data_IF_313557878422
#
_entry.id   IF_313557878422
#
_cell.length_a   1.000
_cell.length_b   1.000
_cell.length_c   1.000
_cell.angle_alpha   90.00
_cell.angle_beta   90.00
_cell.angle_gamma   90.00
#
_symmetry.space_group_name_H-M   'P 1'
#
loop_
_entity.id
_entity.type
_entity.pdbx_description
1 polymer ?
#
# COMPACT_ATOMS: atom_id res chain seq x y z
N UNK A 1 -39.84 -11.92 18.90
CA UNK A 1 -38.75 -12.71 19.63
C UNK A 1 -37.53 -11.87 19.50
N UNK A 2 -37.01 -11.36 21.09
CA UNK A 2 -36.03 -10.81 20.91
C UNK A 2 -34.93 -12.17 21.18
N UNK A 3 -33.75 -11.69 20.20
CA UNK A 3 -33.09 -13.35 19.40
C UNK A 3 -31.55 -12.88 19.64
N UNK A 4 -31.51 -12.01 20.86
CA UNK A 4 -29.95 -11.58 21.23
C UNK A 4 -30.04 -10.50 22.14
N UNK A 5 -28.70 -10.22 22.54
CA UNK A 5 -28.19 -9.63 23.99
C UNK A 5 -28.27 -8.08 23.46
N UNK A 6 -28.37 -7.92 22.45
CA UNK A 6 -27.77 -6.16 21.67
C UNK A 6 -28.86 -6.30 20.35
N UNK A 7 -28.63 -5.13 20.10
CA UNK A 7 -29.51 -4.88 18.43
C UNK A 7 -28.50 -4.53 17.31
N UNK A 8 -28.53 -4.13 16.51
CA UNK A 8 -27.93 -3.73 15.73
C UNK A 8 -27.53 -2.35 15.46
N UNK A 9 -26.39 -1.44 15.59
CA UNK A 9 -26.34 -0.02 16.48
C UNK A 9 -26.18 0.05 17.67
N UNK A 10 -26.07 -0.71 18.02
CA UNK A 10 -25.59 -0.84 19.99
C UNK A 10 -24.47 -0.67 20.31
N UNK A 11 -23.66 0.00 20.93
CA UNK A 11 -22.31 0.21 21.39
C UNK A 11 -21.93 -0.45 22.49
N UNK A 12 -20.64 -1.21 22.15
CA UNK A 12 -20.71 -2.44 22.89
C UNK A 12 -18.67 -2.43 23.62
N UNK A 13 -18.23 -2.74 24.37
CA UNK A 13 -16.95 -2.40 24.70
C UNK A 13 -16.61 -3.99 24.93
N UNK A 14 -15.25 -4.27 24.84
CA UNK A 14 -14.32 -5.59 24.79
C UNK A 14 -14.69 -6.33 26.20
N UNK A 15 -15.53 -7.69 26.07
CA UNK A 15 -16.26 -8.76 26.87
C UNK A 15 -17.64 -8.77 26.93
N UNK A 16 -18.43 -7.25 26.58
CA UNK A 16 -19.64 -7.32 26.38
C UNK A 16 -20.24 -9.03 25.71
N UNK A 17 -21.40 -9.27 26.06
CA UNK A 17 -22.01 -10.75 25.65
C UNK A 17 -22.92 -9.79 24.70
N UNK A 18 -23.09 -10.96 23.54
CA UNK A 18 -23.44 -10.13 22.42
C UNK A 18 -24.67 -11.47 21.92
N UNK A 19 -24.48 -12.44 21.61
CA UNK A 19 -25.83 -13.66 21.93
C UNK A 19 -24.85 -14.64 22.07
N UNK A 20 -25.99 -16.26 21.66
CA UNK A 20 -25.44 -17.40 21.90
C UNK A 20 -25.07 -17.84 20.39
N UNK A 21 -24.16 -18.52 20.19
CA UNK A 21 -23.36 -19.03 18.44
C UNK A 21 -24.65 -19.88 18.13
N UNK A 22 -25.51 -20.08 18.47
CA UNK A 22 -27.10 -20.90 17.61
C UNK A 22 -27.72 -19.58 16.84
N UNK A 23 -27.48 -18.38 17.84
CA UNK A 23 -28.37 -17.19 17.47
C UNK A 23 -27.78 -16.72 15.94
N UNK A 24 -26.40 -16.34 16.46
CA UNK A 24 -24.92 -15.54 15.01
C UNK A 24 -24.26 -16.25 15.34
N UNK A 25 -23.07 -16.51 14.12
CA UNK A 25 -21.65 -16.66 14.53
C UNK A 25 -21.05 -15.32 14.43
N UNK A 26 -19.77 -15.69 15.06
CA UNK A 26 -18.91 -14.76 15.75
C UNK A 26 -18.36 -14.32 13.92
N UNK A 27 -18.20 -13.09 13.93
CA UNK A 27 -17.57 -12.65 12.70
C UNK A 27 -16.78 -11.22 13.62
N UNK A 28 -16.21 -10.13 12.13
CA UNK A 28 -15.19 -8.84 12.71
C UNK A 28 -15.35 -8.37 14.18
N UNK A 29 -14.45 -8.28 14.80
CA UNK A 29 -15.06 -7.63 16.28
C UNK A 29 -15.33 -8.34 17.19
N UNK A 30 -15.56 -9.67 17.10
CA UNK A 30 -16.33 -10.86 18.30
C UNK A 30 -15.58 -11.90 18.41
N UNK A 31 -15.49 -12.12 19.91
CA UNK A 31 -15.18 -14.05 19.83
C UNK A 31 -16.08 -15.16 20.57
N UNK A 32 -16.13 -16.06 20.25
CA UNK A 32 -16.83 -16.97 20.95
C UNK A 32 -16.25 -18.02 22.27
N UNK A 33 -16.19 -17.87 23.37
CA UNK A 33 -16.20 -18.27 24.62
C UNK A 33 -17.19 -19.75 24.90
N UNK A 34 -17.15 -20.70 25.56
CA UNK A 34 -18.43 -21.93 25.92
C UNK A 34 -19.42 -21.42 25.17
N UNK A 35 -19.66 -21.48 24.02
CA UNK A 35 -20.97 -21.11 23.22
C UNK A 35 -21.56 -19.64 23.31
N UNK A 36 -20.92 -19.29 23.43
CA UNK A 36 -21.68 -17.37 23.59
C UNK A 36 -20.39 -16.47 23.43
N UNK A 37 -20.65 -16.01 21.88
CA UNK A 37 -20.31 -14.67 21.38
C UNK A 37 -20.14 -13.46 22.16
N UNK A 38 -19.03 -12.99 22.15
CA UNK A 38 -18.31 -11.61 23.30
C UNK A 38 -18.37 -10.42 21.94
N UNK A 39 -17.97 -9.39 22.20
CA UNK A 39 -16.99 -8.15 21.97
C UNK A 39 -15.93 -8.46 21.88
N UNK A 40 -14.70 -8.54 21.26
CA UNK A 40 -13.47 -8.49 20.90
C UNK A 40 -12.77 -6.95 21.41
N UNK A 41 -13.99 -6.03 20.65
CA UNK A 41 -13.62 -4.62 20.41
C UNK A 41 -14.82 -3.47 20.80
N UNK A 42 -14.19 -2.30 20.92
CA UNK A 42 -15.09 -1.54 21.17
C UNK A 42 -15.79 -0.52 19.76
N UNK A 43 -16.83 -0.76 20.27
CA UNK A 43 -17.76 -0.03 18.43
C UNK A 43 -19.33 -0.55 18.59
N UNK A 44 -20.06 -0.45 16.81
CA UNK A 44 -21.41 -0.50 16.94
C UNK A 44 -21.25 -2.26 16.42
N UNK A 45 -22.49 -2.64 16.74
CA UNK A 45 -22.90 -3.94 16.82
C UNK A 45 -23.68 -3.99 15.53
N UNK A 46 -23.27 -4.67 14.21
CA UNK A 46 -23.69 -5.08 13.32
C UNK A 46 -24.18 -6.05 12.96
N UNK A 47 -25.51 -6.67 12.72
CA UNK A 47 -25.65 -7.99 12.15
C UNK A 47 -26.47 -8.23 10.79
N UNK A 48 -25.76 -9.40 10.61
CA UNK A 48 -26.08 -9.85 9.04
C UNK A 48 -26.74 -11.11 8.96
N UNK A 49 -28.11 -10.43 8.94
CA UNK A 49 -29.32 -11.83 9.37
C UNK A 49 -29.39 -13.13 8.04
N UNK A 50 -28.71 -12.48 6.75
CA UNK A 50 -28.67 -13.14 5.86
C UNK A 50 -27.71 -14.58 5.63
N UNK A 51 -26.05 -13.63 6.37
CA UNK A 51 -25.12 -14.77 6.86
C UNK A 51 -25.32 -15.70 8.44
N UNK A 52 -26.26 -14.76 9.34
CA UNK A 52 -26.16 -14.93 10.21
C UNK A 52 -25.10 -14.59 11.18
N UNK A 53 -24.56 -13.77 10.94
CA UNK A 53 -23.05 -13.24 11.55
C UNK A 53 -23.62 -12.17 12.40
N UNK A 54 -22.77 -11.90 13.65
CA UNK A 54 -22.28 -10.58 14.22
C UNK A 54 -21.06 -9.88 14.08
N UNK A 55 -21.15 -8.81 14.07
CA UNK A 55 -19.88 -8.05 14.13
C UNK A 55 -19.72 -6.57 14.52
N UNK A 56 -18.77 -6.39 15.19
CA UNK A 56 -18.29 -5.00 15.75
C UNK A 56 -17.50 -4.00 14.94
N UNK A 57 -18.02 -3.17 14.62
CA UNK A 57 -17.53 -2.06 13.70
C UNK A 57 -16.95 -0.44 14.53
N UNK A 58 -16.24 0.56 13.65
CA UNK A 58 -15.98 1.36 14.61
C UNK A 58 -17.19 2.12 14.51
N UNK A 59 -17.20 3.06 15.36
CA UNK A 59 -18.58 4.02 15.43
C UNK A 59 -18.84 4.77 14.57
N UNK A 60 -17.88 5.11 13.42
CA UNK A 60 -17.92 5.21 11.52
C UNK A 60 -18.54 4.07 11.18
N UNK A 61 -18.74 2.86 11.54
CA UNK A 61 -18.97 1.76 10.60
C UNK A 61 -18.25 0.86 9.74
N UNK A 62 -17.07 1.24 10.49
CA UNK A 62 -15.54 0.62 9.62
C UNK A 62 -14.74 -0.68 10.24
N UNK A 63 -14.46 -1.48 9.77
CA UNK A 63 -13.59 -2.47 10.11
C UNK A 63 -12.12 -2.24 10.55
N UNK A 64 -12.02 -2.13 11.70
CA UNK A 64 -10.98 -1.17 12.66
C UNK A 64 -9.29 -1.71 12.21
N UNK A 65 -9.49 -3.07 11.28
CA UNK A 65 -8.18 -3.02 10.82
C UNK A 65 -8.63 -3.71 9.26
N UNK A 66 -9.10 -3.20 8.22
CA UNK A 66 -9.36 -3.64 7.32
C UNK A 66 -7.72 -4.18 6.53
N UNK A 67 -7.52 -5.44 6.71
CA UNK A 67 -6.35 -5.61 5.88
C UNK A 67 -6.14 -5.82 4.37
N UNK A 68 -5.24 -5.12 3.80
CA UNK A 68 -5.72 -5.51 2.09
C UNK A 68 -6.04 -7.25 2.19
N UNK A 69 -7.04 -6.95 0.52
CA UNK A 69 -6.80 -8.25 0.07
C UNK A 69 -6.37 -7.66 -1.36
N UNK A 70 -6.19 -9.09 -2.50
CA UNK A 70 -5.50 -8.59 -3.11
C UNK A 70 -6.22 -7.62 -4.15
N UNK A 71 -5.47 -7.06 -5.02
CA UNK A 71 -5.87 -6.22 -5.84
C UNK A 71 -6.00 -4.67 -5.35
N UNK A 72 -6.11 -4.37 -4.13
CA UNK A 72 -6.30 -3.21 -3.37
C UNK A 72 -4.80 -2.16 -4.28
N UNK A 73 -5.38 -1.25 -3.87
CA UNK A 73 -4.49 0.18 -4.57
C UNK A 73 -3.93 0.70 -2.77
N UNK A 74 -2.77 0.53 -2.69
CA UNK A 74 -1.68 0.91 -2.09
C UNK A 74 -0.56 1.89 -1.86
N UNK A 75 -0.53 3.02 -1.24
CA UNK A 75 0.29 3.79 -1.00
C UNK A 75 1.08 3.76 0.15
N UNK A 76 2.22 3.96 0.11
CA UNK A 76 3.48 3.74 1.17
C UNK A 76 4.91 4.82 0.89
N UNK A 77 5.43 4.65 1.78
CA UNK A 77 6.79 5.28 1.79
C UNK A 77 8.31 3.74 1.80
N UNK A 78 9.02 3.74 1.29
CA UNK A 78 9.90 2.54 0.77
C UNK A 78 10.48 2.75 2.41
N UNK A 79 11.12 1.85 3.35
CA UNK A 79 11.78 1.91 4.74
C UNK A 79 13.27 1.46 4.69
N UNK A 80 13.36 0.53 3.50
CA UNK A 80 14.62 0.05 3.47
C UNK A 80 14.80 -0.65 2.12
N UNK A 81 16.10 -0.57 1.13
CA UNK A 81 15.95 -1.18 -0.18
C UNK A 81 17.34 -2.01 -0.21
N UNK A 82 17.04 -3.40 -0.45
CA UNK A 82 18.04 -4.26 -0.35
C UNK A 82 18.28 -4.90 -1.79
N UNK A 83 19.03 -5.56 -2.54
CA UNK A 83 19.73 -6.23 -4.21
C UNK A 83 18.13 -6.40 -4.18
N UNK A 84 17.18 -7.73 -3.39
CA UNK A 84 16.74 -8.53 -4.17
C UNK A 84 15.02 -8.59 -3.67
N UNK A 85 14.95 -7.17 -2.24
CA UNK A 85 13.59 -7.29 -1.71
C UNK A 85 13.74 -5.38 -1.75
N UNK A 86 12.69 -5.08 -1.12
CA UNK A 86 12.48 -3.40 -0.09
C UNK A 86 10.94 -3.86 1.08
N UNK A 87 11.31 -3.47 1.49
CA UNK A 87 10.90 -2.99 2.86
C UNK A 87 9.68 -1.43 2.76
N UNK A 88 8.43 -1.51 2.81
CA UNK A 88 7.60 -0.51 2.53
C UNK A 88 6.15 -0.49 4.09
N UNK A 89 6.19 1.02 4.28
CA UNK A 89 5.06 1.44 5.27
C UNK A 89 3.91 1.82 4.29
N UNK A 90 3.15 0.95 4.01
CA UNK A 90 1.97 1.40 3.42
C UNK A 90 0.88 2.49 4.60
N UNK A 91 0.57 3.21 4.12
CA UNK A 91 -0.23 4.14 4.74
C UNK A 91 -1.51 4.46 4.70
N UNK A 92 -2.01 4.68 3.34
CA UNK A 92 -3.22 4.49 2.34
C UNK A 92 -3.59 2.99 1.46
N UNK A 93 -4.64 2.89 1.43
CA UNK A 93 -5.72 1.69 0.46
C UNK A 93 -6.79 2.47 -0.12
N UNK A 94 -7.03 1.88 -1.50
CA UNK A 94 -7.90 2.63 -2.40
C UNK A 94 -8.63 4.24 -1.70
N UNK A 95 -7.77 4.72 -1.55
CA UNK A 95 -8.05 6.19 -1.51
C UNK A 95 -8.49 6.53 0.07
N UNK A 96 -8.50 5.65 0.88
CA UNK A 96 -8.50 5.64 2.51
C UNK A 96 -7.28 5.49 3.32
N UNK A 97 -7.11 6.35 4.06
CA UNK A 97 -6.11 6.39 5.32
C UNK A 97 -5.95 4.99 6.31
N UNK A 98 -4.91 4.46 6.17
CA UNK A 98 -4.85 3.63 7.55
C UNK A 98 -4.70 3.94 8.33
N UNK A 99 -5.45 3.48 9.68
CA UNK A 99 -4.87 4.47 11.34
C UNK A 99 -4.08 3.88 11.70
N UNK A 100 -3.59 2.82 10.66
CA UNK A 100 -1.95 2.23 11.49
C UNK A 100 -1.18 1.57 9.96
N UNK A 101 -0.08 2.56 10.06
CA UNK A 101 0.97 1.58 8.72
C UNK A 101 1.01 0.68 8.91
N UNK A 102 1.23 -0.12 7.97
CA UNK A 102 0.81 -1.84 7.61
C UNK A 102 2.12 -1.98 6.87
N UNK A 103 2.92 -3.28 7.70
CA UNK A 103 4.14 -3.28 6.70
C UNK A 103 3.97 -4.31 5.44
N UNK A 104 4.40 -3.92 4.36
CA UNK A 104 4.41 -4.78 2.92
C UNK A 104 5.72 -4.65 2.25
N UNK A 105 6.14 -5.60 1.58
CA UNK A 105 7.55 -5.80 0.84
C UNK A 105 7.34 -6.53 -0.72
N UNK A 106 8.21 -5.84 -1.21
CA UNK A 106 8.36 -5.97 -2.80
C UNK A 106 9.73 -6.98 -3.03
N UNK A 107 9.16 -7.97 -3.87
CA UNK A 107 10.45 -8.88 -4.49
C UNK A 107 10.69 -8.03 -5.87
N UNK A 108 12.25 -8.22 -6.12
CA UNK A 108 12.51 -7.85 -7.28
C UNK A 108 11.81 -8.36 -8.85
N UNK A 109 11.47 -9.58 -8.81
CA UNK A 109 10.54 -9.90 -9.78
C UNK A 109 8.71 -8.97 -10.20
N UNK A 110 8.85 -8.43 -8.92
CA UNK A 110 7.40 -7.96 -8.42
C UNK A 110 7.27 -6.37 -9.09
N UNK A 111 8.46 -5.48 -10.29
CA UNK A 111 8.61 -4.93 -10.12
C UNK A 111 8.42 -4.30 -11.85
N UNK A 112 8.80 -5.12 -12.60
CA UNK A 112 8.73 -4.93 -13.73
C UNK A 112 8.91 -6.21 -14.88
N UNK A 113 8.25 -6.42 -15.68
CA UNK A 113 8.55 -7.44 -16.87
C UNK A 113 10.14 -7.85 -17.57
N UNK A 114 11.42 -6.40 -17.20
CA UNK A 114 12.36 -6.57 -17.89
C UNK A 114 13.51 -6.78 -16.98
N UNK A 115 14.91 -7.28 -16.99
CA UNK A 115 15.54 -7.71 -16.43
C UNK A 115 16.08 -6.02 -15.68
N UNK A 116 15.64 -6.30 -14.28
CA UNK A 116 16.35 -5.61 -12.97
C UNK A 116 17.60 -6.50 -12.49
N UNK A 117 18.89 -5.77 -12.14
CA UNK A 117 19.65 -5.92 -11.40
C UNK A 117 19.72 -6.30 -10.20
N UNK A 118 19.05 -4.67 -9.49
CA UNK A 118 19.27 -4.17 -8.30
C UNK A 118 17.76 -3.43 -8.09
N UNK A 119 17.05 -3.66 -6.74
CA UNK A 119 16.23 -2.58 -6.63
C UNK A 119 16.36 -1.30 -6.47
N UNK A 120 17.84 -0.81 -5.98
CA UNK A 120 18.18 0.29 -6.08
C UNK A 120 18.34 1.08 -7.23
N UNK A 121 18.15 0.19 -8.40
CA UNK A 121 17.81 0.73 -9.97
C UNK A 121 16.56 1.54 -9.94
N UNK A 122 15.38 0.96 -9.15
CA UNK A 122 14.16 1.14 -9.32
C UNK A 122 13.56 2.26 -8.37
N UNK A 123 13.68 1.83 -7.47
CA UNK A 123 13.64 2.36 -5.54
C UNK A 123 14.41 2.81 -4.99
N UNK A 124 13.95 3.71 -3.74
CA UNK A 124 15.47 4.31 -3.10
C UNK A 124 14.51 4.49 -1.42
N UNK A 125 15.05 3.90 -0.60
CA UNK A 125 14.56 4.89 1.02
C UNK A 125 14.18 5.82 0.80
N UNK A 126 12.80 6.37 1.37
CA UNK A 126 11.95 7.76 1.53
C UNK A 126 11.39 7.92 0.16
N UNK A 127 11.36 6.76 -1.07
CA UNK A 127 10.21 6.95 -1.85
C UNK A 127 9.01 6.86 -1.27
N UNK A 128 8.03 7.59 -2.20
CA UNK A 128 6.70 7.10 -2.32
C UNK A 128 6.63 6.44 -3.23
N UNK A 129 5.73 5.56 -2.77
CA UNK A 129 5.54 4.83 -3.94
C UNK A 129 3.76 4.24 -4.24
N UNK A 130 3.22 3.54 -5.26
CA UNK A 130 1.51 3.29 -5.20
C UNK A 130 2.28 2.13 -6.41
N UNK A 131 1.39 0.95 -4.97
CA UNK A 131 1.66 -0.32 -6.02
C UNK A 131 0.43 -1.13 -5.44
N UNK A 132 0.36 -2.44 -5.95
CA UNK A 132 -0.57 -3.09 -6.32
C UNK A 132 -0.77 -4.49 -5.35
N UNK A 133 -1.74 -4.71 -4.12
CA UNK A 133 -1.65 -5.82 -3.06
C UNK A 133 -1.68 -7.40 -4.31
N UNK A 134 -0.95 -8.17 -3.58
CA UNK A 134 -0.60 -9.07 -4.32
C UNK A 134 -0.94 -10.52 -3.61
N UNK A 135 -1.06 -9.99 -2.38
CA UNK A 135 -1.81 -11.19 -1.02
C UNK A 135 -3.16 -10.42 -0.47
N UNK A 136 -3.17 -11.61 0.00
CA UNK A 136 -4.69 -11.16 0.61
C UNK A 136 -4.81 -11.72 2.16
N UNK A 137 -5.49 -10.84 3.03
CA UNK A 137 -5.12 -10.98 4.66
C UNK A 137 -3.39 -11.11 5.47
N UNK A 138 -2.46 -11.24 4.34
CA UNK A 138 -1.04 -11.69 5.35
C UNK A 138 -0.39 -10.65 5.51
N UNK A 139 0.76 -10.85 5.94
CA UNK A 139 1.96 -9.98 6.41
C UNK A 139 3.27 -10.11 6.70
N UNK A 140 4.08 -9.66 6.33
CA UNK A 140 3.94 -8.33 5.37
C UNK A 140 3.29 -8.45 4.05
N UNK A 141 2.68 -7.23 3.85
CA UNK A 141 1.82 -7.48 2.55
C UNK A 141 2.50 -7.99 1.41
N UNK A 142 2.46 -8.83 0.71
CA UNK A 142 3.24 -9.05 -0.62
C UNK A 142 2.28 -8.12 -1.65
N UNK A 143 3.82 -6.98 -2.28
CA UNK A 143 2.69 -5.80 -3.22
C UNK A 143 3.99 -6.06 -4.58
N UNK A 144 3.15 -5.33 -5.67
CA UNK A 144 3.48 -5.38 -6.58
C UNK A 144 3.65 -3.94 -7.29
N UNK A 145 4.38 -3.60 -8.28
CA UNK A 145 4.69 -2.36 -9.27
C UNK A 145 4.60 -1.89 -10.60
N UNK A 146 4.20 -3.65 -10.77
CA UNK A 146 4.06 -3.60 -12.38
C UNK A 146 2.94 -3.30 -12.89
N UNK A 147 3.01 -2.24 -14.45
CA UNK A 147 2.04 -1.59 -14.57
C UNK A 147 2.31 -0.32 -15.57
N UNK A 148 2.02 0.46 -15.70
CA UNK A 148 1.68 2.00 -16.15
C UNK A 148 1.23 3.06 -14.57
N UNK A 149 0.30 2.50 -13.90
CA UNK A 149 -0.21 3.25 -12.79
C UNK A 149 0.64 3.11 -11.49
N UNK A 150 1.60 2.23 -11.64
CA UNK A 150 2.24 1.80 -10.48
C UNK A 150 3.81 1.77 -10.82
N UNK A 151 4.37 2.50 -9.65
CA UNK A 151 5.48 2.75 -8.97
C UNK A 151 5.66 3.98 -8.78
N UNK A 152 7.07 4.59 -8.12
CA UNK A 152 7.12 6.09 -7.36
C UNK A 152 6.59 6.69 -7.90
N UNK A 153 5.86 7.53 -7.24
CA UNK A 153 5.22 8.51 -7.79
C UNK A 153 5.46 9.84 -6.88
N UNK A 154 6.79 10.18 -6.02
CA UNK A 154 7.37 11.00 -5.15
C UNK A 154 8.72 10.64 -4.94
N UNK A 155 9.89 11.11 -5.44
CA UNK A 155 11.14 10.64 -4.79
C UNK A 155 12.32 11.87 -4.61
N UNK A 156 12.92 11.80 -3.61
CA UNK A 156 14.00 12.64 -3.06
C UNK A 156 14.98 12.63 -3.19
N UNK A 157 16.18 13.11 -3.68
CA UNK A 157 17.35 13.49 -4.34
C UNK A 157 18.06 13.14 -2.81
N UNK A 158 19.14 11.45 -2.89
CA UNK A 158 19.82 11.04 -1.70
C UNK A 158 21.36 12.45 -1.42
N UNK A 159 21.43 13.15 -2.10
CA UNK A 159 22.66 14.34 -2.00
C UNK A 159 22.03 15.60 -1.65
N UNK A 160 20.64 16.03 -1.80
CA UNK A 160 20.09 17.41 -1.01
C UNK A 160 19.08 17.53 -0.77
N UNK A 161 18.44 16.25 -0.39
CA UNK A 161 16.98 16.50 -0.27
C UNK A 161 15.43 17.20 -1.44
N UNK A 162 15.96 17.25 -1.71
CA UNK A 162 14.98 18.29 -2.64
C UNK A 162 14.25 16.94 -3.53
N UNK A 163 13.05 17.39 -4.59
CA UNK A 163 12.23 16.81 -5.08
C UNK A 163 13.07 16.30 -6.49
N UNK A 164 13.49 14.88 -7.13
CA UNK A 164 13.76 14.87 -8.29
C UNK A 164 12.45 14.86 -9.35
N UNK A 165 13.36 15.26 -10.13
CA UNK A 165 12.19 15.57 -11.47
C UNK A 165 12.79 14.80 -12.51
N UNK A 166 11.14 14.21 -13.16
CA UNK A 166 11.52 13.18 -14.08
C UNK A 166 11.76 13.57 -15.12
N UNK A 167 12.47 13.30 -16.27
CA UNK A 167 12.69 13.47 -17.68
C UNK A 167 11.94 12.57 -18.54
N UNK A 168 12.63 11.31 -18.80
CA UNK A 168 12.64 10.41 -19.57
C UNK A 168 12.76 9.06 -19.36
N UNK A 169 11.54 8.08 -19.97
CA UNK A 169 11.92 6.59 -18.91
C UNK A 169 12.16 6.29 -17.85
N UNK A 170 13.20 5.75 -17.07
CA UNK A 170 13.65 5.57 -15.70
C UNK A 170 14.47 7.00 -15.31
N UNK A 171 14.65 7.85 -16.20
CA UNK A 171 15.71 8.96 -15.91
C UNK A 171 15.17 9.86 -15.29
N UNK A 172 15.88 10.86 -13.70
CA UNK A 172 15.65 11.49 -13.52
C UNK A 172 16.70 12.70 -12.78
N UNK A 173 16.44 13.40 -12.53
CA UNK A 173 17.53 14.98 -12.23
C UNK A 173 16.94 15.47 -11.19
N UNK A 174 18.12 15.80 -10.11
CA UNK A 174 17.77 16.86 -9.39
C UNK A 174 17.98 18.52 -9.55
N UNK A 175 16.99 19.19 -10.14
CA UNK A 175 17.35 20.67 -10.53
C UNK A 175 18.28 21.49 -9.39
N UNK A 176 18.37 21.21 -8.10
CA UNK A 176 18.90 21.86 -7.32
C UNK A 176 20.78 21.60 -7.03
N UNK A 177 20.71 20.33 -7.64
CA UNK A 177 22.22 19.64 -7.61
C UNK A 177 22.61 19.15 -8.35
N UNK A 178 22.07 18.43 -9.58
CA UNK A 178 22.11 18.25 -11.00
C UNK A 178 22.44 16.72 -10.58
N UNK A 179 21.89 15.98 -9.72
CA UNK A 179 22.42 14.55 -9.27
C UNK A 179 21.32 13.88 -10.74
N UNK A 180 22.33 12.81 -10.89
CA UNK A 180 20.87 12.19 -11.53
C UNK A 180 20.80 11.08 -10.79
N UNK A 181 19.12 10.24 -11.08
CA UNK A 181 18.68 9.15 -10.37
C UNK A 181 18.35 8.43 -11.67
N UNK A 182 17.79 6.57 -11.59
CA UNK A 182 17.30 6.01 -11.69
C UNK A 182 15.79 5.42 -11.04
N UNK A 183 14.37 5.93 -11.37
CA UNK A 183 13.16 5.06 -10.88
C UNK A 183 12.29 4.33 -11.49
N UNK A 184 11.51 3.40 -11.31
CA UNK A 184 10.56 2.89 -12.46
C UNK A 184 9.47 4.16 -11.33
N UNK A 185 8.97 5.22 -12.23
CA UNK A 185 8.37 5.86 -12.01
C UNK A 185 6.28 5.23 -12.70
N UNK A 186 5.53 5.85 -11.43
CA UNK A 186 4.48 5.99 -12.02
C UNK A 186 4.13 6.99 -13.39
N UNK A 187 2.73 6.68 -14.23
CA UNK A 187 2.42 7.88 -15.12
C UNK A 187 2.32 8.84 -14.63
N UNK A 188 1.66 9.06 -13.66
CA UNK A 188 1.08 10.43 -12.98
C UNK A 188 2.49 10.78 -12.01
N UNK A 189 3.38 10.56 -11.99
CA UNK A 189 4.83 11.05 -11.07
C UNK A 189 4.94 12.58 -11.04
N UNK A 190 4.34 13.01 -9.42
CA UNK A 190 4.80 14.60 -8.98
C UNK A 190 3.56 15.42 -9.76
N UNK A 191 2.60 14.39 -10.14
CA UNK A 191 1.66 15.63 -10.74
C UNK A 191 0.36 16.24 -8.90
N UNK A 192 0.50 15.40 -8.02
CA UNK A 192 -0.10 15.32 -7.16
C UNK A 192 0.93 16.44 -5.94
N UNK A 193 2.27 16.51 -6.62
CA UNK A 193 2.83 17.55 -5.88
C UNK A 193 3.38 18.45 -6.23
N UNK A 194 3.20 19.26 -7.64
CA UNK A 194 3.71 20.54 -8.34
C UNK A 194 4.89 20.10 -8.47
N UNK A 195 5.40 18.74 -9.12
CA UNK A 195 6.37 18.28 -9.38
C UNK A 195 6.54 18.19 -11.35
N UNK A 196 6.74 19.25 -11.93
CA UNK A 196 6.55 19.04 -13.32
C UNK A 196 7.72 17.87 -14.06
N UNK A 197 7.52 17.42 -15.03
CA UNK A 197 8.53 16.67 -15.75
C UNK A 197 9.34 17.65 -17.10
N UNK A 198 10.40 17.39 -16.90
CA UNK A 198 11.57 18.00 -17.88
C UNK A 198 12.43 17.34 -18.69
N UNK A 199 11.35 16.45 -19.80
CA UNK A 199 11.92 15.66 -21.06
C UNK A 199 12.79 16.30 -21.67
N UNK A 200 13.09 17.85 -22.10
CA UNK A 200 14.42 18.07 -22.72
C UNK A 200 15.85 18.28 -21.95
N UNK A 201 15.85 17.54 -20.34
CA UNK A 201 17.09 17.60 -19.54
C UNK A 201 17.02 16.05 -19.95
N UNK A 202 16.72 15.07 -20.39
CA UNK A 202 16.76 13.89 -20.66
C UNK A 202 18.08 13.61 -21.41
N UNK A 203 19.14 12.57 -20.92
CA UNK A 203 20.54 12.06 -21.77
C UNK A 203 20.28 11.81 -22.81
N UNK A 204 21.31 12.58 -23.63
CA UNK A 204 21.35 12.61 -25.20
C UNK A 204 21.55 11.19 -25.31
N UNK A 205 21.04 10.29 -25.98
CA UNK A 205 21.69 9.00 -26.78
C UNK A 205 22.84 9.50 -27.95
N UNK A 206 24.05 9.56 -27.29
CA UNK A 206 25.42 9.20 -28.48
C UNK A 206 24.94 8.07 -29.55
N UNK A 207 24.60 8.62 -30.44
CA UNK A 207 25.03 7.90 -31.62
C UNK A 207 25.91 7.07 -31.88
N UNK A 208 26.17 6.25 -31.94
CA UNK A 208 27.03 5.24 -32.03
C UNK A 208 28.29 5.86 -32.66
N UNK A 209 29.45 6.08 -32.27
CA UNK A 209 30.69 6.38 -33.32
C UNK A 209 30.82 5.16 -33.92
N UNK A 210 30.69 5.47 -35.36
CA UNK A 210 31.03 4.33 -36.33
C UNK A 210 32.52 4.26 -36.19
N UNK A 211 32.71 2.83 -35.29
CA UNK A 211 34.32 2.24 -35.61
C UNK A 211 34.58 2.23 -37.16
N UNK A 212 34.98 2.85 -37.83
CA UNK A 212 35.49 3.00 -39.09
C UNK A 212 36.49 2.12 -39.04
N UNK A 213 36.20 0.67 -39.24
CA UNK A 213 37.72 -0.13 -39.61
C UNK A 213 37.95 -0.10 -40.70
N UNK A 214 39.36 0.16 -41.11
CA UNK A 214 40.49 0.66 -41.70
C UNK A 214 40.62 -0.85 -41.99
#
# INVERSE_FOLDING_TARGET
MKTADVESGDIVSPGDRLCVIEELSPSYGTYEDEGVVYAATMGKVAMNLKERTIEVLSKEGRKKLSLPVEGDDLIGEVDRVYDQRAEIRVVKRNDDYLYNALPAQIHISNVTRRYVKSLNDVMAEGDIIRAKSLSTHEMPIEISIVGSDYGVILAKCKKCGNALTHTKYNNMICLRCEQRATRTVASDYGERFGVESRPDLAPSRKSGRSRRRR
#
